data_IF_680337302913
#
_entry.id   IF_680337302913
#
_cell.length_a   1.000
_cell.length_b   1.000
_cell.length_c   1.000
_cell.angle_alpha   90.00
_cell.angle_beta   90.00
_cell.angle_gamma   90.00
#
_symmetry.space_group_name_H-M   'P 1'
#
loop_
_entity.id
_entity.type
_entity.pdbx_description
1 polymer ?
#
# COMPACT_ATOMS: atom_id res chain seq x y z
N UNK A 1 -51.23 -16.57 -3.33
CA UNK A 1 -50.17 -16.77 -2.73
C UNK A 1 -49.22 -16.47 -3.32
N UNK A 2 -49.31 -15.60 -4.13
CA UNK A 2 -48.32 -14.95 -4.96
C UNK A 2 -47.47 -13.61 -3.89
N UNK A 3 -48.57 -13.14 -2.93
CA UNK A 3 -48.21 -11.64 -2.52
C UNK A 3 -47.03 -12.25 -0.72
N UNK A 4 -47.24 -13.34 -0.32
CA UNK A 4 -46.64 -13.84 0.62
C UNK A 4 -45.50 -14.49 0.87
N UNK A 5 -45.04 -14.98 -0.75
CA UNK A 5 -43.71 -15.47 -1.39
C UNK A 5 -42.95 -14.55 -1.39
N UNK A 6 -43.06 -13.27 -1.80
CA UNK A 6 -42.21 -12.20 -2.02
C UNK A 6 -42.01 -11.83 -0.75
N UNK A 7 -42.83 -11.29 0.34
CA UNK A 7 -42.40 -11.09 1.94
C UNK A 7 -41.73 -11.78 2.85
N UNK A 8 -41.77 -13.34 2.17
CA UNK A 8 -40.51 -14.35 2.18
C UNK A 8 -39.03 -13.77 1.98
N UNK A 9 -39.20 -13.46 0.72
CA UNK A 9 -37.91 -13.32 -0.08
C UNK A 9 -37.29 -12.11 0.61
N UNK A 10 -37.85 -11.33 0.62
CA UNK A 10 -37.35 -9.69 1.49
C UNK A 10 -36.74 -9.65 2.80
N UNK A 11 -37.39 -10.79 3.70
CA UNK A 11 -37.08 -10.95 4.70
C UNK A 11 -35.30 -11.64 5.08
N UNK A 12 -35.33 -13.02 4.06
CA UNK A 12 -33.86 -13.62 4.15
C UNK A 12 -32.74 -12.24 3.64
N UNK A 13 -33.55 -11.75 2.64
CA UNK A 13 -32.04 -10.65 2.04
C UNK A 13 -31.37 -9.92 2.87
N UNK A 14 -32.18 -9.54 3.74
CA UNK A 14 -32.08 -8.55 5.02
C UNK A 14 -31.31 -9.09 6.17
N UNK A 15 -31.31 -10.30 6.29
CA UNK A 15 -30.49 -11.00 7.59
C UNK A 15 -28.89 -11.34 6.92
N UNK A 16 -29.30 -12.05 5.78
CA UNK A 16 -27.69 -11.94 4.92
C UNK A 16 -27.04 -10.94 5.07
N UNK A 17 -27.03 -9.37 4.73
CA UNK A 17 -27.10 -8.53 4.85
C UNK A 17 -25.77 -7.97 6.08
N UNK A 18 -26.96 -8.10 7.13
CA UNK A 18 -26.47 -7.72 8.67
C UNK A 18 -25.02 -8.58 9.05
N UNK A 19 -25.59 -9.90 8.86
CA UNK A 19 -23.80 -10.40 9.15
C UNK A 19 -22.70 -10.32 8.11
N UNK A 20 -22.85 -9.78 7.58
CA UNK A 20 -22.01 -9.50 6.47
C UNK A 20 -21.04 -8.41 6.75
N UNK A 21 -21.84 -7.67 7.76
CA UNK A 21 -21.36 -6.26 7.78
C UNK A 21 -20.32 -6.28 9.22
N UNK A 22 -21.01 -7.46 10.14
CA UNK A 22 -20.30 -7.46 11.73
C UNK A 22 -18.96 -7.58 11.54
N UNK A 23 -18.68 -8.40 10.47
CA UNK A 23 -17.47 -9.54 10.28
C UNK A 23 -16.16 -8.75 9.89
N UNK A 24 -16.47 -7.54 9.91
CA UNK A 24 -15.05 -6.63 9.26
C UNK A 24 -14.36 -5.85 10.92
N UNK A 25 -14.12 -6.56 11.80
CA UNK A 25 -13.35 -6.41 12.82
C UNK A 25 -11.93 -5.84 11.96
N UNK A 26 -11.87 -4.42 11.82
CA UNK A 26 -11.48 -3.57 11.46
C UNK A 26 -9.34 -4.37 12.02
N UNK A 27 -9.21 -5.03 11.43
CA UNK A 27 -7.44 -5.69 11.49
C UNK A 27 -6.85 -3.99 11.54
N UNK A 28 -6.74 -3.50 12.75
CA UNK A 28 -5.90 -3.22 13.38
C UNK A 28 -4.69 -3.22 11.92
N UNK A 29 -4.21 -1.82 11.05
CA UNK A 29 -3.44 -2.07 10.20
C UNK A 29 -2.18 -2.05 10.81
N UNK A 30 -1.20 -3.70 10.82
CA UNK A 30 -0.04 -3.87 11.77
C UNK A 30 0.94 -3.21 10.41
N UNK A 31 1.31 -2.20 10.84
CA UNK A 31 2.50 -1.52 9.46
C UNK A 31 3.07 -2.86 9.20
N UNK A 32 3.27 -3.56 8.51
CA UNK A 32 4.46 -4.37 8.46
C UNK A 32 5.42 -3.83 8.20
N UNK A 33 6.11 -3.39 8.94
CA UNK A 33 7.70 -3.28 9.22
C UNK A 33 8.58 -4.12 8.24
N UNK A 34 8.49 -3.82 6.88
CA UNK A 34 9.51 -5.17 6.38
C UNK A 34 10.67 -4.39 7.12
N UNK A 35 11.39 -5.60 6.73
CA UNK A 35 12.84 -5.94 7.89
C UNK A 35 13.90 -4.59 7.57
N UNK A 36 14.85 -3.88 8.00
CA UNK A 36 14.77 -3.07 8.21
C UNK A 36 16.40 -2.84 7.00
N UNK A 37 15.63 -2.18 5.95
CA UNK A 37 16.49 -1.45 5.38
C UNK A 37 17.74 -2.50 4.19
N UNK A 38 17.25 -2.59 2.77
CA UNK A 38 18.01 -2.62 1.82
C UNK A 38 18.91 -2.13 1.66
N UNK A 39 19.80 -2.18 0.77
CA UNK A 39 20.78 -0.99 0.17
C UNK A 39 20.09 -0.37 -0.86
N UNK A 40 20.29 1.13 -0.91
CA UNK A 40 19.20 1.76 -2.30
C UNK A 40 19.99 2.46 -2.89
N UNK A 41 19.61 2.74 -4.39
CA UNK A 41 20.51 3.53 -5.56
C UNK A 41 19.32 4.28 -5.90
N UNK A 42 20.03 5.06 -6.11
CA UNK A 42 19.10 6.46 -6.50
C UNK A 42 19.78 7.02 -7.97
N UNK A 43 18.93 6.94 -8.83
CA UNK A 43 19.74 7.71 -10.13
C UNK A 43 18.98 8.68 -10.62
N UNK A 44 19.35 9.37 -11.56
CA UNK A 44 18.82 10.38 -12.54
C UNK A 44 18.18 9.54 -13.90
N UNK A 45 17.34 10.59 -14.60
CA UNK A 45 16.57 9.79 -15.56
C UNK A 45 17.52 9.23 -16.89
N UNK A 46 18.78 9.66 -16.85
CA UNK A 46 19.91 9.54 -17.88
C UNK A 46 20.90 8.39 -17.58
N UNK A 47 20.44 7.77 -16.55
CA UNK A 47 20.86 6.50 -15.54
C UNK A 47 22.76 7.05 -14.69
N UNK A 48 22.44 8.66 -14.69
CA UNK A 48 23.65 8.62 -13.69
C UNK A 48 23.39 8.73 -11.68
N UNK A 49 24.17 8.00 -11.52
CA UNK A 49 23.92 7.81 -9.92
C UNK A 49 24.23 9.00 -8.74
N UNK A 50 23.47 9.24 -8.19
CA UNK A 50 23.20 10.49 -7.53
C UNK A 50 23.33 9.86 -6.20
N UNK A 51 22.82 8.43 -5.81
CA UNK A 51 23.34 8.46 -3.84
C UNK A 51 22.99 6.89 -3.95
N UNK A 52 23.94 6.38 -3.29
CA UNK A 52 23.99 5.23 -3.06
C UNK A 52 23.74 4.95 -1.16
N UNK A 53 22.86 4.19 -0.60
CA UNK A 53 23.00 3.70 0.95
C UNK A 53 22.36 2.91 1.37
N UNK A 54 22.13 2.98 2.84
CA UNK A 54 21.12 2.22 3.92
C UNK A 54 19.84 3.67 3.92
N UNK A 55 18.69 3.11 2.90
CA UNK A 55 17.90 4.12 3.03
C UNK A 55 17.13 4.45 4.49
N UNK A 56 17.20 5.28 5.18
CA UNK A 56 15.83 5.32 6.48
C UNK A 56 14.80 5.36 5.89
N UNK A 57 13.83 5.89 4.76
CA UNK A 57 12.99 5.85 4.17
C UNK A 57 12.47 5.66 2.77
N UNK A 58 11.92 4.87 2.68
CA UNK A 58 11.16 5.00 1.29
C UNK A 58 9.84 4.63 1.00
N UNK A 59 9.13 5.78 0.33
CA UNK A 59 7.87 5.67 0.87
C UNK A 59 7.33 6.54 -1.19
N UNK A 60 6.12 6.42 -1.38
CA UNK A 60 4.92 6.61 -1.98
C UNK A 60 4.05 6.85 -1.66
N UNK A 61 3.28 8.17 -2.53
CA UNK A 61 1.91 8.39 -1.89
C UNK A 61 1.01 7.20 -2.63
N UNK A 62 0.22 6.46 -2.06
CA UNK A 62 -0.73 5.59 -2.52
C UNK A 62 -1.50 5.91 -3.54
N UNK A 63 -1.83 7.38 -3.80
CA UNK A 63 -2.79 8.13 -4.90
C UNK A 63 -1.95 8.74 -6.13
N UNK A 64 -0.15 8.29 -5.77
CA UNK A 64 0.18 8.74 -6.87
C UNK A 64 1.59 7.85 -6.54
N UNK A 65 1.75 6.48 -7.25
CA UNK A 65 2.40 5.51 -6.87
C UNK A 65 3.82 6.34 -7.73
N UNK A 66 3.80 7.66 -8.79
CA UNK A 66 4.56 7.59 -9.82
C UNK A 66 6.05 8.22 -9.17
N UNK A 67 5.57 8.91 -7.97
CA UNK A 67 6.25 9.75 -6.95
C UNK A 67 7.10 9.04 -5.77
N UNK A 68 8.30 8.54 -5.90
CA UNK A 68 9.33 8.17 -4.35
C UNK A 68 9.50 9.24 -4.31
N UNK A 69 9.55 8.86 -2.73
CA UNK A 69 10.55 9.66 -1.90
C UNK A 69 11.59 8.41 -0.87
N UNK A 70 12.80 9.05 -1.41
CA UNK A 70 13.91 7.99 -0.96
C UNK A 70 15.05 8.27 0.05
N UNK A 71 14.65 8.89 1.26
CA UNK A 71 15.80 8.93 2.42
C UNK A 71 17.02 8.20 2.39
N UNK A 72 18.27 8.82 2.25
CA UNK A 72 19.69 7.95 2.66
C UNK A 72 20.33 9.25 3.81
N UNK A 73 20.88 8.89 4.49
CA UNK A 73 21.73 9.69 5.59
C UNK A 73 20.85 10.85 5.88
N UNK A 74 19.75 10.99 6.14
CA UNK A 74 18.61 12.35 6.58
C UNK A 74 18.71 13.05 4.68
N UNK A 75 19.20 12.70 4.18
CA UNK A 75 19.10 13.70 2.31
C UNK A 75 17.66 12.77 1.79
N UNK A 76 17.16 13.58 1.09
CA UNK A 76 15.42 12.97 0.87
C UNK A 76 15.62 13.82 -0.52
N UNK A 77 15.86 12.30 -1.73
CA UNK A 77 15.59 12.51 -3.14
C UNK A 77 13.92 12.11 -3.84
N UNK A 78 13.60 12.91 -4.23
CA UNK A 78 12.12 12.61 -4.73
C UNK A 78 11.92 12.18 -6.32
N UNK A 79 11.62 11.46 -7.06
CA UNK A 79 11.95 10.46 -7.75
C UNK A 79 10.88 9.50 -8.41
N UNK A 80 11.52 8.99 -9.63
CA UNK A 80 10.55 7.73 -10.14
C UNK A 80 10.85 6.61 -9.41
N UNK A 81 10.23 5.24 -9.42
CA UNK A 81 10.46 4.36 -9.48
C UNK A 81 11.55 3.42 -10.33
N UNK A 82 11.06 4.26 -11.62
CA UNK A 82 11.97 3.58 -12.61
C UNK A 82 13.46 3.92 -12.30
N UNK A 83 13.88 5.16 -11.54
CA UNK A 83 14.84 5.64 -11.37
C UNK A 83 15.33 4.80 -9.78
N UNK A 84 15.12 3.91 -9.37
CA UNK A 84 14.97 3.57 -8.06
C UNK A 84 15.59 2.05 -7.73
N UNK A 85 16.91 1.97 -7.07
CA UNK A 85 16.79 0.07 -6.95
C UNK A 85 17.09 -0.06 -5.57
N UNK A 86 16.32 -1.17 -5.29
CA UNK A 86 15.98 -1.47 -3.86
C UNK A 86 16.63 -3.23 -4.01
N UNK A 87 17.81 -3.53 -3.43
CA UNK A 87 18.69 -4.79 -2.91
C UNK A 87 18.49 -4.79 -2.11
N UNK A 88 18.19 -6.53 -1.84
CA UNK A 88 17.90 -7.33 -0.98
C UNK A 88 18.94 -7.95 -1.06
N UNK A 89 19.46 -8.50 0.08
CA UNK A 89 20.70 -8.97 0.34
C UNK A 89 20.72 -10.77 0.55
#
# INVERSE_FOLDING_TARGET
MRKTLELLALSTCTAALCVTLTGCEAVKGTARGEKPVKTVYVYLPDGTLLDKGRADKVSSFAHNDRIVKVTIDGKTYETSWANVVLVEE
#
